data_IF_328340722991
#
_entry.id   IF_328340722991
#
_cell.length_a   1.000
_cell.length_b   1.000
_cell.length_c   1.000
_cell.angle_alpha   90.00
_cell.angle_beta   90.00
_cell.angle_gamma   90.00
#
_symmetry.space_group_name_H-M   'P 1'
#
loop_
_entity.id
_entity.type
_entity.pdbx_description
1 polymer ?
#
# COMPACT_ATOMS: atom_id res chain seq x y z
N UNK A 1 36.11 -14.70 -31.77
CA UNK A 1 35.50 -15.50 -30.06
C UNK A 1 35.02 -14.41 -29.46
N UNK A 2 33.72 -13.99 -29.19
CA UNK A 2 32.74 -12.85 -28.93
C UNK A 2 33.33 -13.14 -27.07
N UNK A 3 33.55 -11.70 -26.83
CA UNK A 3 33.20 -11.89 -25.41
C UNK A 3 32.00 -11.13 -25.26
N UNK A 4 31.16 -12.63 -24.54
CA UNK A 4 30.34 -12.43 -24.09
C UNK A 4 30.42 -12.15 -22.46
N UNK A 5 29.88 -10.75 -22.00
CA UNK A 5 30.24 -9.89 -20.87
C UNK A 5 29.33 -10.64 -19.96
N UNK A 6 30.36 -11.24 -18.86
CA UNK A 6 29.39 -11.77 -17.28
C UNK A 6 28.86 -11.49 -17.08
N UNK A 7 27.25 -11.21 -17.73
CA UNK A 7 26.52 -10.25 -16.87
C UNK A 7 26.31 -10.92 -15.12
N UNK A 8 26.83 -9.60 -14.62
CA UNK A 8 27.39 -9.86 -12.67
C UNK A 8 26.07 -10.34 -12.16
N UNK A 9 25.59 -11.76 -12.09
CA UNK A 9 24.72 -12.19 -11.36
C UNK A 9 24.22 -11.54 -9.79
N UNK A 10 25.37 -11.36 -9.37
CA UNK A 10 25.24 -9.98 -7.98
C UNK A 10 24.21 -9.40 -8.15
N UNK A 11 23.79 -8.42 -9.65
CA UNK A 11 23.57 -7.50 -9.81
C UNK A 11 21.97 -7.51 -10.16
N UNK A 12 21.34 -8.63 -10.22
CA UNK A 12 19.45 -8.79 -10.65
C UNK A 12 18.92 -8.44 -9.29
N UNK A 13 18.15 -7.47 -9.51
CA UNK A 13 17.24 -7.15 -8.40
C UNK A 13 16.27 -8.22 -7.37
N UNK A 14 16.29 -8.70 -6.14
CA UNK A 14 15.85 -9.53 -5.71
C UNK A 14 14.23 -9.20 -4.72
N UNK A 15 14.57 -7.99 -4.69
CA UNK A 15 13.41 -7.18 -3.85
C UNK A 15 12.72 -6.49 -4.85
N UNK A 16 11.22 -6.25 -4.67
CA UNK A 16 10.51 -5.49 -5.26
C UNK A 16 9.84 -4.48 -4.14
N UNK A 17 10.39 -2.95 -4.61
CA UNK A 17 9.46 -1.97 -3.60
C UNK A 17 8.85 -1.57 -4.47
N UNK A 18 7.57 -1.80 -3.88
CA UNK A 18 6.42 -0.91 -4.31
C UNK A 18 5.55 0.09 -3.96
N UNK A 19 6.17 1.70 -4.68
CA UNK A 19 5.91 2.62 -4.69
C UNK A 19 3.78 3.07 -4.93
N UNK A 20 3.33 3.59 -3.81
CA UNK A 20 1.87 3.78 -4.08
C UNK A 20 1.01 5.09 -3.77
N UNK A 21 1.09 5.91 -4.91
CA UNK A 21 0.69 7.43 -4.49
C UNK A 21 -0.97 7.17 -3.77
N UNK A 22 -1.21 8.31 -3.58
CA UNK A 22 -2.72 9.01 -2.95
C UNK A 22 -3.92 8.99 -3.68
N UNK A 23 -4.94 9.79 -3.34
CA UNK A 23 -6.32 10.65 -4.18
C UNK A 23 -5.88 11.50 -5.22
N UNK A 24 -6.22 11.60 -6.32
CA UNK A 24 -5.70 12.37 -7.39
C UNK A 24 -4.37 12.57 -8.20
N UNK A 25 -3.11 11.37 -7.85
CA UNK A 25 -1.99 11.67 -7.90
C UNK A 25 -2.20 10.75 -9.13
N UNK A 26 -1.08 10.75 -9.30
CA UNK A 26 0.18 9.49 -10.57
C UNK A 26 1.70 9.13 -10.15
N UNK A 27 1.80 8.17 -10.52
CA UNK A 27 3.09 7.80 -10.31
C UNK A 27 4.16 8.79 -10.26
N UNK A 28 4.06 10.16 -11.05
CA UNK A 28 5.43 10.97 -10.98
C UNK A 28 5.33 12.05 -9.70
N UNK A 29 4.57 11.50 -8.84
CA UNK A 29 4.85 12.17 -7.22
C UNK A 29 5.82 11.58 -6.58
N UNK A 30 6.12 9.99 -7.39
CA UNK A 30 7.47 9.20 -6.80
C UNK A 30 8.27 9.72 -7.34
N UNK A 31 8.74 10.61 -8.63
CA UNK A 31 10.21 10.64 -9.22
C UNK A 31 11.26 10.82 -8.37
N UNK A 32 11.15 11.77 -7.07
CA UNK A 32 12.37 12.14 -6.86
C UNK A 32 12.57 10.86 -5.12
N UNK A 33 11.88 10.10 -4.70
CA UNK A 33 11.63 9.36 -4.08
C UNK A 33 12.26 7.98 -5.06
N UNK A 34 12.07 7.61 -6.03
CA UNK A 34 12.54 6.91 -6.89
C UNK A 34 13.79 6.99 -6.85
N UNK A 35 14.80 8.07 -7.23
CA UNK A 35 15.86 8.55 -7.62
C UNK A 35 16.65 8.31 -6.62
N UNK A 36 16.12 8.69 -5.37
CA UNK A 36 17.12 9.24 -4.46
C UNK A 36 17.06 7.48 -3.57
N UNK A 37 16.04 7.06 -3.72
CA UNK A 37 16.21 5.45 -3.04
C UNK A 37 16.81 4.34 -4.24
N UNK A 38 17.12 4.35 -5.49
CA UNK A 38 17.96 4.04 -6.20
C UNK A 38 19.28 4.13 -5.96
N UNK A 39 20.00 5.66 -5.51
CA UNK A 39 20.87 5.67 -5.07
C UNK A 39 21.50 5.19 -3.71
N UNK A 40 20.30 4.89 -2.87
CA UNK A 40 20.76 4.92 -1.08
C UNK A 40 20.83 2.94 -1.24
N UNK A 41 19.58 2.56 -1.84
CA UNK A 41 19.83 1.14 -1.74
C UNK A 41 20.19 0.21 -2.38
N UNK A 42 20.51 0.97 -4.06
CA UNK A 42 21.79 0.10 -5.20
C UNK A 42 20.75 -0.70 -5.51
N UNK A 43 21.04 -1.55 -6.67
CA UNK A 43 20.46 -1.76 -8.02
C UNK A 43 19.53 -3.64 -7.14
N UNK A 44 20.01 -3.89 -6.15
CA UNK A 44 19.40 -5.23 -5.55
C UNK A 44 18.03 -5.09 -5.08
N UNK A 45 17.31 -3.69 -5.59
CA UNK A 45 15.48 -2.87 -5.63
C UNK A 45 14.79 -2.62 -6.74
N UNK A 46 13.88 -3.78 -6.79
CA UNK A 46 13.38 -3.40 -8.22
C UNK A 46 12.43 -2.06 -7.48
N UNK A 47 12.02 -0.77 -7.97
CA UNK A 47 11.73 0.57 -7.62
C UNK A 47 10.81 0.34 -8.25
N UNK A 48 9.28 0.11 -8.27
CA UNK A 48 8.22 0.42 -8.86
C UNK A 48 7.09 1.36 -8.70
N UNK A 49 6.65 2.66 -8.88
CA UNK A 49 5.55 3.37 -9.06
C UNK A 49 4.84 3.26 -9.97
N UNK A 50 3.53 2.68 -8.99
CA UNK A 50 2.18 2.15 -9.26
C UNK A 50 1.31 2.76 -10.26
N UNK A 51 1.02 2.51 -11.49
CA UNK A 51 -0.01 3.45 -12.00
C UNK A 51 -1.40 2.87 -11.79
N UNK A 52 -1.69 1.54 -11.75
CA UNK A 52 -3.40 1.12 -11.56
C UNK A 52 -4.62 2.03 -10.93
N UNK A 53 -3.76 3.17 -10.34
CA UNK A 53 -4.97 4.05 -9.79
C UNK A 53 -4.92 5.56 -10.05
N UNK A 54 -4.36 5.76 -11.31
CA UNK A 54 -3.65 7.35 -11.72
C UNK A 54 -4.69 8.08 -11.37
N UNK A 55 -4.76 9.06 -11.21
CA UNK A 55 -6.09 10.44 -11.29
C UNK A 55 -7.16 9.97 -10.95
N UNK A 56 -8.24 10.01 -11.79
CA UNK A 56 -9.96 9.98 -11.08
C UNK A 56 -10.22 8.48 -10.77
N UNK A 57 -9.35 7.36 -11.16
CA UNK A 57 -9.48 6.19 -10.85
C UNK A 57 -9.37 5.88 -9.01
N UNK A 58 -8.58 6.30 -8.42
CA UNK A 58 -8.53 6.95 -6.89
C UNK A 58 -10.21 7.03 -6.42
N UNK A 59 -11.08 7.10 -6.89
CA UNK A 59 -12.66 7.64 -6.44
C UNK A 59 -13.35 6.41 -6.76
N UNK A 60 -12.95 5.53 -7.62
CA UNK A 60 -14.03 3.76 -7.76
C UNK A 60 -13.94 3.17 -6.47
N UNK A 61 -13.48 3.12 -4.99
CA UNK A 61 -13.34 2.81 -4.13
C UNK A 61 -12.11 1.81 -3.81
N UNK A 62 -11.64 2.05 -2.72
CA UNK A 62 -10.43 1.67 -2.08
C UNK A 62 -10.37 0.00 -2.59
N UNK A 63 -11.35 -0.73 -2.59
CA UNK A 63 -11.43 -1.98 -2.65
C UNK A 63 -11.21 -2.30 -4.29
N UNK A 64 -11.72 -2.11 -4.96
CA UNK A 64 -11.72 -1.52 -6.41
C UNK A 64 -10.18 -0.97 -6.92
N UNK A 65 -9.61 -0.26 -6.10
CA UNK A 65 -8.62 0.23 -6.07
C UNK A 65 -7.10 -0.65 -5.89
N UNK A 66 -7.33 -1.55 -4.25
CA UNK A 66 -6.91 -2.36 -4.30
C UNK A 66 -7.19 -3.82 -4.77
N UNK A 67 -7.60 -4.03 -5.52
CA UNK A 67 -7.55 -5.26 -6.87
C UNK A 67 -6.84 -4.87 -7.96
N UNK A 68 -6.83 -3.58 -8.47
CA UNK A 68 -6.29 -3.05 -9.64
C UNK A 68 -4.98 -3.28 -9.27
N UNK A 69 -4.50 -2.81 -8.09
CA UNK A 69 -2.89 -2.73 -7.72
C UNK A 69 -2.24 -4.22 -7.59
N UNK A 70 -3.37 -5.07 -7.21
CA UNK A 70 -2.58 -6.33 -6.75
C UNK A 70 -2.61 -7.34 -8.09
N UNK A 71 -3.41 -7.05 -9.07
CA UNK A 71 -3.48 -7.14 -10.45
C UNK A 71 -2.05 -6.58 -11.12
N UNK A 72 -1.70 -5.40 -10.72
CA UNK A 72 -0.49 -5.23 -11.42
C UNK A 72 0.55 -5.37 -10.57
N UNK A 73 0.64 -5.81 -9.10
CA UNK A 73 1.76 -6.32 -8.62
C UNK A 73 2.53 -7.78 -9.22
N UNK A 74 1.02 -8.76 -9.50
CA UNK A 74 1.28 -9.96 -9.99
C UNK A 74 1.94 -9.76 -11.42
N UNK A 75 1.44 -9.04 -11.69
CA UNK A 75 1.88 -8.48 -13.67
C UNK A 75 3.94 -8.02 -13.05
N UNK A 76 3.84 -7.34 -12.23
CA UNK A 76 5.59 -7.36 -11.84
C UNK A 76 6.15 -8.56 -11.25
N UNK A 77 6.09 -8.89 -10.81
CA UNK A 77 6.26 -10.49 -10.07
C UNK A 77 6.42 -11.45 -11.12
N UNK A 78 5.38 -11.09 -12.17
CA UNK A 78 5.27 -12.69 -13.06
C UNK A 78 6.68 -12.59 -14.34
N UNK A 79 7.05 -11.18 -14.72
CA UNK A 79 7.95 -10.55 -15.41
C UNK A 79 9.22 -10.65 -14.69
N UNK A 80 9.69 -11.02 -13.88
CA UNK A 80 10.71 -10.63 -12.74
C UNK A 80 10.83 -12.12 -12.12
N UNK A 81 11.42 -13.09 -12.60
CA UNK A 81 11.81 -14.43 -11.90
C UNK A 81 12.80 -14.25 -10.61
N UNK A 82 13.61 -13.15 -10.41
CA UNK A 82 14.93 -13.22 -9.15
C UNK A 82 13.95 -12.48 -8.39
N UNK A 83 13.00 -12.32 -8.87
CA UNK A 83 12.29 -11.44 -7.07
C UNK A 83 11.74 -12.42 -6.19
N UNK A 84 12.11 -12.19 -5.02
CA UNK A 84 12.20 -12.85 -3.69
C UNK A 84 11.50 -12.30 -2.41
N UNK A 85 11.38 -10.73 -2.68
CA UNK A 85 10.92 -9.97 -1.54
C UNK A 85 10.36 -9.00 -1.90
N UNK A 86 9.65 -8.20 -0.97
CA UNK A 86 8.24 -7.97 -1.34
C UNK A 86 7.85 -6.52 -0.59
N UNK A 87 8.16 -5.14 -0.41
CA UNK A 87 7.79 -4.03 0.12
C UNK A 87 7.15 -3.18 -0.12
N UNK A 88 6.14 -2.45 0.88
CA UNK A 88 5.15 -1.26 0.36
C UNK A 88 5.67 0.28 0.83
N UNK A 89 5.55 1.08 -0.27
CA UNK A 89 5.86 2.15 0.66
C UNK A 89 4.25 3.19 -0.01
N UNK A 90 3.51 3.70 0.74
CA UNK A 90 2.15 4.42 0.56
C UNK A 90 2.18 5.84 1.06
N UNK A 91 1.26 6.67 0.30
CA UNK A 91 1.16 7.99 0.86
C UNK A 91 -0.64 7.98 0.83
N UNK A 92 -0.96 8.79 1.69
CA UNK A 92 -2.17 9.22 1.95
C UNK A 92 -2.82 8.25 1.83
N UNK A 93 -4.08 7.83 0.91
CA UNK A 93 -5.44 7.30 0.51
C UNK A 93 -4.44 5.91 -0.25
N UNK A 94 -3.12 5.89 -0.44
CA UNK A 94 -2.46 4.99 -1.51
C UNK A 94 -2.30 3.71 -0.55
N UNK A 95 -2.20 3.65 1.01
CA UNK A 95 -1.86 3.22 2.24
C UNK A 95 -3.00 1.85 2.10
N UNK A 96 -4.55 2.43 1.76
CA UNK A 96 -5.79 1.86 2.36
C UNK A 96 -5.78 0.95 0.43
N UNK A 97 -5.39 1.43 -0.57
CA UNK A 97 -5.02 0.52 -1.82
C UNK A 97 -4.61 -0.15 -1.37
N UNK A 98 -3.11 0.15 -1.10
CA UNK A 98 -1.74 -1.09 -0.53
C UNK A 98 -2.17 -2.29 0.65
N UNK A 99 -2.75 -1.57 1.57
CA UNK A 99 -3.49 -2.47 2.46
C UNK A 99 -4.48 -3.43 1.64
N UNK A 100 -5.29 -3.35 1.12
CA UNK A 100 -5.70 -4.21 0.39
C UNK A 100 -5.73 -4.78 -0.88
N UNK A 101 -4.60 -4.57 -1.70
CA UNK A 101 -3.86 -5.46 -2.48
C UNK A 101 -3.37 -6.23 -2.07
N UNK A 102 -2.24 -6.26 -0.70
CA UNK A 102 -1.99 -7.26 0.29
C UNK A 102 -2.72 -8.00 0.99
N UNK A 103 -4.33 -7.92 1.04
CA UNK A 103 -5.17 -8.83 1.45
C UNK A 103 -5.53 -9.89 0.13
N UNK A 104 -5.86 -8.97 -0.81
CA UNK A 104 -5.74 -9.98 -2.32
C UNK A 104 -4.83 -10.60 -2.60
N UNK A 105 -3.16 -10.52 -2.54
CA UNK A 105 -2.05 -11.32 -2.78
C UNK A 105 -1.81 -12.23 -1.66
N UNK A 106 -2.11 -12.48 -0.74
CA UNK A 106 -2.05 -12.86 0.31
C UNK A 106 -2.31 -14.39 -0.52
N UNK A 107 -1.11 -15.55 -0.10
CA UNK A 107 -1.98 -16.99 -0.59
C UNK A 107 -2.05 -17.59 1.16
N UNK A 108 -2.67 -18.45 1.14
CA UNK A 108 -2.76 -19.51 2.34
C UNK A 108 -2.05 -20.62 1.83
N UNK A 109 -1.95 -21.88 2.84
CA UNK A 109 -1.61 -23.11 2.85
C UNK A 109 -2.66 -23.50 2.25
N UNK A 110 -3.60 -23.63 2.12
CA UNK A 110 -5.11 -24.03 1.82
C UNK A 110 -5.71 -23.50 0.20
N UNK A 111 -5.33 -22.64 -0.57
CA UNK A 111 -5.26 -22.58 -1.70
C UNK A 111 -5.31 -23.57 -2.47
N UNK A 112 -6.27 -24.59 -2.77
CA UNK A 112 -6.34 -25.56 -3.38
C UNK A 112 -5.77 -26.02 -5.02
N UNK A 113 -5.73 -24.71 -5.54
CA UNK A 113 -5.10 -24.33 -6.95
C UNK A 113 -3.66 -24.87 -7.00
N UNK A 114 -2.75 -25.10 -5.93
CA UNK A 114 -1.42 -24.63 -5.98
C UNK A 114 -0.71 -26.23 -5.63
N UNK A 115 -1.99 -27.24 -4.92
CA UNK A 115 -1.45 -28.49 -4.45
C UNK A 115 -1.00 -29.33 -5.32
N UNK A 116 -0.14 -29.27 -6.49
CA UNK A 116 0.17 -30.05 -7.19
C UNK A 116 2.10 -29.97 -7.58
N UNK A 117 2.44 -29.09 -6.75
CA UNK A 117 3.89 -28.87 -6.26
C UNK A 117 4.08 -29.58 -4.27
N UNK A 118 4.64 -30.53 -4.18
CA UNK A 118 4.99 -31.00 -2.42
C UNK A 118 5.41 -30.09 -1.81
N UNK A 119 5.62 -28.67 -1.90
CA UNK A 119 6.04 -27.72 -1.18
C UNK A 119 5.02 -26.73 -0.63
N UNK A 120 3.82 -26.96 -0.18
CA UNK A 120 2.46 -26.02 0.56
C UNK A 120 2.89 -25.38 1.24
N UNK A 121 3.55 -26.07 2.41
CA UNK A 121 4.21 -25.49 3.37
C UNK A 121 5.41 -23.86 2.97
N UNK A 122 6.10 -23.47 2.20
CA UNK A 122 7.16 -22.58 2.08
C UNK A 122 5.89 -22.11 1.41
N UNK A 123 5.32 -21.63 0.85
CA UNK A 123 3.87 -20.54 0.42
C UNK A 123 3.07 -19.56 1.20
N UNK A 124 3.00 -20.34 2.68
CA UNK A 124 2.46 -19.99 3.52
C UNK A 124 2.95 -18.35 4.07
N UNK A 125 1.97 -17.53 3.92
CA UNK A 125 2.25 -16.02 4.79
C UNK A 125 3.23 -15.44 3.22
N UNK A 126 2.88 -15.35 2.53
CA UNK A 126 3.85 -14.49 1.26
C UNK A 126 2.45 -13.88 0.66
N UNK A 127 3.29 -12.90 -0.23
CA UNK A 127 1.94 -11.98 -1.30
C UNK A 127 2.78 -11.64 -2.28
N UNK A 128 1.74 -11.80 -3.19
CA UNK A 128 2.15 -12.81 -4.75
C UNK A 128 3.28 -13.74 -4.90
N UNK A 129 3.19 -14.95 -3.84
CA UNK A 129 4.55 -15.43 -4.03
C UNK A 129 5.74 -15.04 -3.25
N UNK A 130 5.96 -13.84 -3.22
CA UNK A 130 7.20 -12.93 -2.35
C UNK A 130 7.36 -12.92 -1.03
N UNK A 131 8.27 -13.15 -0.32
CA UNK A 131 8.71 -12.55 1.62
C UNK A 131 7.84 -11.17 1.39
N UNK A 132 7.09 -11.32 2.35
CA UNK A 132 6.93 -9.08 2.89
C UNK A 132 8.03 -9.02 3.47
N UNK A 133 8.59 -8.06 3.67
CA UNK A 133 9.66 -7.38 4.40
C UNK A 133 9.12 -6.08 4.62
N UNK A 134 8.88 -4.98 4.33
CA UNK A 134 7.85 -3.82 5.12
C UNK A 134 6.81 -3.12 4.26
N UNK A 135 5.88 -2.58 5.34
CA UNK A 135 5.01 -1.93 5.16
C UNK A 135 4.73 -0.78 5.62
N UNK A 136 5.28 0.10 4.74
CA UNK A 136 5.84 1.59 5.11
C UNK A 136 4.66 2.46 4.78
N UNK A 137 3.58 3.05 5.47
CA UNK A 137 2.38 4.04 5.11
C UNK A 137 3.05 5.62 5.41
N UNK A 138 2.73 6.73 4.81
CA UNK A 138 2.88 7.78 5.11
C UNK A 138 1.30 8.44 4.73
N UNK A 139 0.64 8.85 6.24
CA UNK A 139 -0.05 10.33 6.45
C UNK A 139 -1.39 9.31 5.97
N UNK A 140 -1.55 7.97 6.28
CA UNK A 140 -2.69 7.14 5.90
C UNK A 140 -3.23 7.07 6.38
N UNK A 141 -4.72 7.41 6.25
CA UNK A 141 -6.24 7.18 7.26
C UNK A 141 -6.38 5.96 7.29
N UNK A 142 -5.77 5.07 7.80
CA UNK A 142 -5.90 3.88 8.43
C UNK A 142 -7.08 3.68 9.12
N UNK A 143 -7.84 4.24 9.92
CA UNK A 143 -8.79 4.23 10.87
C UNK A 143 -10.37 4.68 10.48
N UNK A 144 -9.86 5.22 8.64
CA UNK A 144 -11.30 6.21 8.17
C UNK A 144 -10.83 7.43 8.62
N UNK A 145 -11.97 8.60 8.37
CA UNK A 145 -12.14 9.77 8.62
C UNK A 145 -13.68 10.35 9.61
N UNK A 146 -13.98 10.46 10.24
CA UNK A 146 -14.83 10.89 11.40
C UNK A 146 -15.32 11.81 12.16
N UNK A 147 -16.44 12.70 10.91
CA UNK A 147 -16.47 13.90 11.07
C UNK A 147 -17.76 14.31 12.07
N UNK A 148 -17.14 14.98 12.80
CA UNK A 148 -18.10 15.15 14.35
C UNK A 148 -19.06 16.13 13.65
N UNK A 149 -20.77 15.72 14.02
CA UNK A 149 -22.09 16.34 13.35
C UNK A 149 -22.05 17.72 13.22
N UNK A 150 -20.90 18.64 13.04
CA UNK A 150 -21.23 20.11 13.34
C UNK A 150 -20.44 20.66 11.70
N UNK A 151 -19.90 19.83 10.60
CA UNK A 151 -20.17 20.63 9.61
C UNK A 151 -19.46 18.76 8.53
N UNK A 152 -20.45 17.93 8.30
CA UNK A 152 -19.44 16.71 7.15
C UNK A 152 -18.62 16.51 6.78
N UNK A 153 -17.87 17.51 6.33
CA UNK A 153 -17.04 17.50 5.59
C UNK A 153 -15.21 18.18 5.41
N UNK A 154 -14.82 18.85 6.42
CA UNK A 154 -13.88 19.66 6.75
C UNK A 154 -13.03 19.58 8.07
N UNK A 155 -13.23 19.01 9.15
CA UNK A 155 -12.43 18.56 10.25
C UNK A 155 -11.61 19.82 11.06
N UNK A 156 -12.52 21.22 10.59
CA UNK A 156 -11.49 22.37 11.16
C UNK A 156 -10.45 22.74 11.17
N UNK A 157 -9.93 22.76 9.58
CA UNK A 157 -8.88 22.90 8.91
C UNK A 157 -8.84 24.14 7.86
N UNK A 158 -8.61 25.50 7.79
CA UNK A 158 -9.13 26.67 6.89
C UNK A 158 -8.60 26.10 6.07
N UNK A 159 -7.30 25.15 5.37
CA UNK A 159 -6.70 24.97 4.33
C UNK A 159 -8.03 24.31 3.83
N UNK A 160 -8.22 23.27 4.36
CA UNK A 160 -9.28 22.24 3.48
C UNK A 160 -10.42 22.91 3.25
N UNK A 161 -10.66 24.11 3.48
CA UNK A 161 -12.11 24.74 3.34
C UNK A 161 -12.03 25.29 1.72
N UNK A 162 -10.71 25.97 1.92
CA UNK A 162 -10.48 26.38 0.51
C UNK A 162 -10.39 25.18 -0.73
N UNK A 163 -10.08 24.48 -0.44
CA UNK A 163 -10.20 22.98 -1.27
C UNK A 163 -11.46 21.93 -1.47
N UNK A 164 -12.55 22.34 -0.56
CA UNK A 164 -13.93 21.87 -0.10
C UNK A 164 -14.99 21.79 -1.57
N UNK A 165 -14.70 23.20 -2.87
CA UNK A 165 -15.43 22.86 -3.57
C UNK A 165 -15.00 22.26 -4.58
N UNK A 166 -13.92 21.84 -5.15
CA UNK A 166 -13.34 21.09 -5.95
C UNK A 166 -13.03 19.32 -5.00
N UNK A 167 -13.09 19.19 -3.83
CA UNK A 167 -13.14 17.82 -3.26
C UNK A 167 -14.74 17.31 -3.32
N UNK A 168 -15.85 18.02 -3.21
CA UNK A 168 -17.57 17.82 -3.16
C UNK A 168 -17.92 16.24 -3.74
N UNK A 169 -17.08 16.42 -4.91
CA UNK A 169 -17.30 15.15 -5.57
C UNK A 169 -16.95 13.84 -5.00
N UNK A 170 -15.73 14.10 -4.46
CA UNK A 170 -15.37 13.14 -3.99
C UNK A 170 -15.77 12.08 -2.58
N UNK A 171 -16.71 12.75 -1.37
CA UNK A 171 -17.27 12.21 -1.06
C UNK A 171 -18.51 11.41 -1.36
N UNK A 172 -19.16 12.12 -2.79
CA UNK A 172 -20.45 11.30 -3.27
C UNK A 172 -19.52 9.79 -4.16
N UNK A 173 -18.29 9.79 -4.27
CA UNK A 173 -17.48 8.40 -4.45
C UNK A 173 -17.71 7.55 -3.86
N UNK A 174 -17.31 6.26 -4.15
CA UNK A 174 -17.44 5.03 -3.29
C UNK A 174 -16.27 5.14 -2.44
N UNK A 175 -15.21 5.87 -2.86
CA UNK A 175 -13.78 5.99 -2.23
C UNK A 175 -14.32 6.88 -0.74
N UNK A 176 -15.03 7.85 -1.10
CA UNK A 176 -15.23 8.79 0.37
C UNK A 176 -16.44 7.96 1.14
N UNK A 177 -17.44 7.05 0.97
CA UNK A 177 -18.37 6.31 1.39
C UNK A 177 -17.37 5.77 2.85
N UNK A 178 -16.42 4.52 1.68
CA UNK A 178 -15.62 3.83 2.31
C UNK A 178 -15.20 4.72 3.58
N UNK A 179 -14.07 5.37 3.09
CA UNK A 179 -13.39 6.56 4.20
C UNK A 179 -14.29 7.16 5.10
N UNK A 180 -15.73 7.56 4.98
CA UNK A 180 -16.11 7.60 5.99
C UNK A 180 -17.02 6.33 6.82
N UNK A 181 -16.28 5.58 6.48
CA UNK A 181 -17.26 4.12 7.52
C UNK A 181 -18.70 4.19 7.07
N UNK A 182 -19.44 4.60 5.95
CA UNK A 182 -20.48 4.69 5.71
C UNK A 182 -20.91 3.76 4.72
N UNK A 183 -19.80 2.72 3.71
CA UNK A 183 -20.50 1.42 3.29
C UNK A 183 -20.99 0.08 3.87
N UNK A 184 -21.26 0.60 5.35
CA UNK A 184 -21.41 -0.51 6.00
C UNK A 184 -23.17 -0.87 5.44
N UNK A 185 -23.60 -2.51 6.06
CA UNK A 185 -24.80 -2.60 5.72
C UNK A 185 -25.04 -3.59 7.43
N UNK A 186 -26.36 -4.02 7.43
CA UNK A 186 -26.40 -4.65 8.84
C UNK A 186 -26.07 -6.08 9.15
N UNK A 187 -25.53 -6.50 8.16
CA UNK A 187 -24.98 -8.14 7.79
C UNK A 187 -23.11 -7.39 7.93
N UNK A 188 -22.72 -6.66 7.09
CA UNK A 188 -21.93 -6.27 6.84
C UNK A 188 -20.97 -5.02 7.26
N UNK A 189 -19.92 -5.19 8.38
CA UNK A 189 -19.52 -4.01 8.46
C UNK A 189 -18.18 -2.99 7.41
N UNK A 190 -18.11 -1.67 7.75
CA UNK A 190 -17.62 -0.60 6.92
C UNK A 190 -16.81 -1.84 6.57
N UNK A 191 -15.97 -1.45 5.19
CA UNK A 191 -14.68 -2.01 4.83
C UNK A 191 -13.29 -1.78 5.42
N UNK A 192 -13.33 -0.26 5.97
CA UNK A 192 -12.13 -0.36 6.98
C UNK A 192 -11.87 -0.85 7.99
N UNK A 193 -12.82 -1.35 8.41
CA UNK A 193 -13.30 -1.97 9.85
C UNK A 193 -12.68 -3.34 9.80
N UNK A 194 -13.20 -4.33 8.33
CA UNK A 194 -12.99 -5.07 7.87
C UNK A 194 -11.47 -5.41 7.48
N UNK A 195 -10.86 -4.19 7.21
CA UNK A 195 -9.59 -4.07 6.75
C UNK A 195 -8.32 -4.43 8.09
N UNK A 196 -8.99 -3.68 9.08
CA UNK A 196 -8.67 -3.98 10.45
C UNK A 196 -8.93 -4.86 11.04
N UNK A 197 -9.14 -6.22 10.99
CA UNK A 197 -8.60 -7.18 11.69
C UNK A 197 -9.09 -8.20 10.29
N UNK A 198 -8.02 -9.25 10.43
CA UNK A 198 -8.21 -10.60 9.64
C UNK A 198 -8.85 -11.31 9.51
N UNK A 199 -10.36 -10.78 8.69
CA UNK A 199 -11.04 -11.68 8.58
C UNK A 199 -11.18 -13.15 7.92
N UNK A 200 -12.49 -13.90 8.24
CA UNK A 200 -12.64 -15.17 7.53
C UNK A 200 -12.32 -15.09 5.52
N UNK A 201 -12.41 -14.53 5.13
CA UNK A 201 -12.22 -13.97 3.31
C UNK A 201 -11.16 -13.21 3.63
N UNK A 202 -10.36 -12.51 3.98
CA UNK A 202 -9.46 -11.64 3.45
C UNK A 202 -8.24 -11.57 4.90
N UNK A 203 -6.60 -11.69 4.55
CA UNK A 203 -5.90 -11.82 5.77
C UNK A 203 -5.26 -10.44 5.64
N UNK A 204 -5.10 -9.52 6.41
CA UNK A 204 -4.39 -7.84 6.24
C UNK A 204 -3.11 -7.58 6.98
N UNK A 205 -2.98 -8.38 8.21
CA UNK A 205 -1.92 -8.02 9.37
C UNK A 205 -1.00 -9.22 9.53
N UNK A 206 -1.23 -10.28 8.73
CA UNK A 206 -0.62 -11.85 9.55
C UNK A 206 1.11 -11.71 9.11
N UNK A 207 1.85 -11.18 8.32
CA UNK A 207 3.27 -11.80 7.97
C UNK A 207 3.92 -10.26 7.72
N UNK A 208 3.74 -9.14 7.81
CA UNK A 208 4.26 -7.60 7.18
C UNK A 208 5.08 -7.28 9.01
N UNK A 209 6.22 -6.60 9.00
CA UNK A 209 6.63 -5.76 10.20
C UNK A 209 5.99 -4.44 9.26
N UNK A 210 5.15 -4.12 10.61
CA UNK A 210 4.38 -2.80 9.85
C UNK A 210 5.18 -1.25 10.63
N UNK A 211 5.62 -0.67 10.20
CA UNK A 211 6.00 0.88 10.33
C UNK A 211 4.90 1.81 9.92
N UNK A 212 4.38 2.23 10.93
CA UNK A 212 3.37 3.67 10.51
C UNK A 212 4.14 4.69 10.78
N UNK A 213 4.01 5.48 9.86
CA UNK A 213 4.89 6.97 9.81
C UNK A 213 4.11 8.02 9.35
N UNK A 214 3.67 8.44 10.65
CA UNK A 214 2.76 9.81 10.07
C UNK A 214 3.56 11.31 9.71
N UNK A 215 3.95 11.76 8.85
CA UNK A 215 4.33 13.32 8.46
C UNK A 215 3.23 13.79 8.66
N UNK A 216 3.45 14.89 9.55
CA UNK A 216 2.65 15.98 9.82
C UNK A 216 3.57 17.16 9.94
N UNK A 217 3.44 17.95 8.77
CA UNK A 217 4.48 18.88 9.18
C UNK A 217 4.02 20.26 8.01
N UNK A 218 3.43 21.43 8.59
CA UNK A 218 2.99 22.47 8.04
C UNK A 218 4.07 23.20 7.91
N UNK A 219 4.40 24.00 7.05
CA UNK A 219 5.05 24.69 6.28
C UNK A 219 5.96 25.96 7.47
N UNK A 220 6.66 26.03 7.52
CA UNK A 220 7.72 27.60 8.77
C UNK A 220 8.16 26.71 9.81
N UNK A 221 9.29 27.04 9.98
CA UNK A 221 10.50 26.81 11.13
C UNK A 221 10.97 25.43 11.80
N UNK A 222 12.51 25.70 11.23
CA UNK A 222 13.47 25.02 12.17
C UNK A 222 13.12 24.60 13.89
N UNK A 223 13.41 22.85 13.70
CA UNK A 223 13.99 22.56 15.36
C UNK A 223 14.00 21.10 14.69
N UNK A 224 15.69 20.83 15.43
CA UNK A 224 16.62 19.08 15.26
C UNK A 224 15.49 18.50 16.06
N UNK A 225 15.80 17.06 15.74
CA UNK A 225 15.23 15.54 17.21
C UNK A 225 14.31 15.53 17.28
N UNK A 226 13.92 13.90 17.39
CA UNK A 226 12.75 13.26 17.27
C UNK A 226 12.01 12.54 16.30
N UNK A 227 12.30 11.48 16.01
CA UNK A 227 11.90 10.33 15.13
C UNK A 227 10.61 9.91 16.21
N UNK A 228 9.27 10.09 16.00
CA UNK A 228 8.69 8.36 16.17
C UNK A 228 8.09 7.95 15.66
N UNK A 229 8.50 6.97 15.71
CA UNK A 229 7.96 5.82 13.95
C UNK A 229 7.10 5.24 15.44
N UNK A 230 6.21 4.78 15.41
CA UNK A 230 4.58 4.06 15.72
C UNK A 230 5.80 2.19 15.15
N UNK A 231 6.35 1.62 15.66
CA UNK A 231 6.42 0.02 15.32
C UNK A 231 5.53 -0.84 15.77
N UNK A 232 4.74 -0.98 14.97
CA UNK A 232 3.89 -2.34 15.76
C UNK A 232 4.65 -3.62 15.31
N UNK A 233 5.65 -4.20 16.60
CA UNK A 233 6.69 -4.99 16.65
C UNK A 233 5.24 -6.53 17.24
N UNK A 234 5.19 -7.24 16.06
CA UNK A 234 4.79 -8.46 16.33
C UNK A 234 5.99 -9.90 16.96
N UNK A 235 6.27 -9.34 17.81
CA UNK A 235 7.35 -10.55 18.25
C UNK A 235 6.94 -11.93 17.60
N UNK A 236 7.87 -12.46 17.39
CA UNK A 236 7.83 -14.05 16.32
C UNK A 236 8.29 -15.31 17.59
N UNK A 237 7.09 -15.82 18.09
CA UNK A 237 7.74 -16.79 19.34
C UNK A 237 8.42 -18.13 17.88
#
# INVERSE_FOLDING_TARGET
MSAIAQRDENNVPDHLLVLVHGIWASPSVWLYVEAEMKRRVGTRFLIYASSSNTSTKTFGGIDGAGKRLAEEVRQVVQKSKSLKKISFLAHSLGGLFARHAVAVLYSQANDDAVSKSGDSHILRGRIAGLEPINFITLATPHLGVRGRKQLPFLLGVPILEKLAAPIAPFFIGRTGTQLFLTDGKADKPPLLLRMASDCEDLKFFHDFEFCLHLFLKSPFTSIRHGWLAYIFHKERN
#
